data_IF_669095506114
#
_entry.id   IF_669095506114
#
_cell.length_a   1.000
_cell.length_b   1.000
_cell.length_c   1.000
_cell.angle_alpha   90.00
_cell.angle_beta   90.00
_cell.angle_gamma   90.00
#
_symmetry.space_group_name_H-M   'P 1'
#
loop_
_entity.id
_entity.type
_entity.pdbx_description
1 polymer ?
#
# COMPACT_ATOMS: atom_id res chain seq x y z
N UNK A 1 -38.67 -10.57 -4.59
CA UNK A 1 -37.91 -9.74 -3.70
C UNK A 1 -36.65 -10.52 -3.46
N UNK A 2 -36.72 -12.08 -4.22
CA UNK A 2 -35.21 -12.89 -3.88
C UNK A 2 -34.16 -12.52 -5.00
N UNK A 3 -34.50 -11.94 -5.78
CA UNK A 3 -33.00 -11.54 -6.91
C UNK A 3 -32.31 -10.96 -6.57
N UNK A 4 -32.54 -10.18 -5.83
CA UNK A 4 -31.08 -8.62 -5.19
C UNK A 4 -30.40 -9.46 -4.14
N UNK A 5 -30.83 -10.81 -3.62
CA UNK A 5 -30.12 -10.74 -2.53
C UNK A 5 -28.79 -12.02 -3.11
N UNK A 6 -28.68 -12.44 -4.42
CA UNK A 6 -27.97 -12.85 -4.84
C UNK A 6 -26.76 -12.32 -5.41
N UNK A 7 -27.05 -11.06 -6.18
CA UNK A 7 -25.90 -9.97 -6.44
C UNK A 7 -25.55 -8.90 -5.59
N UNK A 8 -25.69 -8.99 -4.24
CA UNK A 8 -25.75 -8.09 -3.07
C UNK A 8 -24.08 -8.07 -2.48
N UNK A 9 -23.73 -9.13 -3.30
CA UNK A 9 -21.94 -9.64 -2.46
C UNK A 9 -20.99 -8.73 -3.51
N UNK A 10 -21.19 -8.24 -5.08
CA UNK A 10 -20.66 -8.21 -6.21
C UNK A 10 -20.89 -6.40 -5.99
N UNK A 11 -22.22 -5.88 -5.67
CA UNK A 11 -22.52 -4.67 -5.33
C UNK A 11 -21.24 -3.74 -4.03
N UNK A 12 -21.32 -4.66 -2.95
CA UNK A 12 -20.53 -4.46 -2.03
C UNK A 12 -18.63 -4.42 -2.42
N UNK A 13 -18.93 -5.35 -3.37
CA UNK A 13 -17.41 -5.60 -3.78
C UNK A 13 -17.03 -3.62 -4.53
N UNK A 14 -18.24 -3.13 -5.56
CA UNK A 14 -17.99 -2.34 -6.52
C UNK A 14 -18.06 -1.17 -5.88
N UNK A 15 -19.23 -1.06 -4.89
CA UNK A 15 -18.55 0.48 -3.68
C UNK A 15 -17.36 0.21 -2.89
N UNK A 16 -16.49 -0.98 -2.71
CA UNK A 16 -15.25 -1.02 -1.62
C UNK A 16 -14.33 -0.86 -2.87
N UNK A 17 -14.44 -1.15 -4.20
CA UNK A 17 -13.54 -0.66 -5.05
C UNK A 17 -13.53 0.96 -5.25
N UNK A 18 -14.62 1.91 -5.46
CA UNK A 18 -14.86 3.22 -5.07
C UNK A 18 -13.80 3.97 -4.10
N UNK A 19 -14.36 3.31 -2.92
CA UNK A 19 -13.56 3.52 -1.94
C UNK A 19 -12.07 3.37 -1.96
N UNK A 20 -11.63 2.26 -2.82
CA UNK A 20 -10.06 1.94 -2.74
C UNK A 20 -9.25 2.62 -3.61
N UNK A 21 -9.91 3.23 -4.69
CA UNK A 21 -9.24 4.05 -5.87
C UNK A 21 -9.29 5.46 -5.20
N UNK A 22 -10.68 5.85 -4.06
CA UNK A 22 -10.55 7.58 -4.29
C UNK A 22 -9.38 7.59 -2.44
N UNK A 23 -8.97 6.33 -2.38
CA UNK A 23 -7.89 5.98 -0.93
C UNK A 23 -6.43 6.57 -1.93
N UNK A 24 -6.13 5.68 -2.79
CA UNK A 24 -5.08 5.75 -3.40
C UNK A 24 -4.78 6.51 -4.47
N UNK A 25 -5.69 7.44 -4.97
CA UNK A 25 -5.73 8.52 -6.00
C UNK A 25 -5.37 9.70 -4.93
N UNK A 26 -5.89 9.90 -3.65
CA UNK A 26 -5.62 11.03 -3.06
C UNK A 26 -4.05 10.86 -2.08
N UNK A 27 -3.64 9.70 -2.22
CA UNK A 27 -2.24 9.83 -1.91
C UNK A 27 -1.08 9.81 -2.97
N UNK A 28 -1.55 9.46 -4.28
CA UNK A 28 -0.71 9.83 -5.42
C UNK A 28 -0.61 11.11 -6.01
N UNK A 29 -2.13 11.89 -6.07
CA UNK A 29 -1.69 13.01 -6.22
C UNK A 29 -1.10 14.24 -5.93
N UNK A 30 -0.50 14.21 -4.32
CA UNK A 30 -0.12 14.96 -3.31
C UNK A 30 1.53 14.79 -3.95
N UNK A 31 2.10 13.44 -4.53
CA UNK A 31 3.51 13.25 -4.87
C UNK A 31 3.45 13.92 -6.35
N UNK A 32 2.80 14.29 -7.13
CA UNK A 32 2.89 14.97 -8.21
C UNK A 32 2.78 16.77 -8.39
N UNK A 33 2.49 17.54 -6.74
CA UNK A 33 1.85 18.65 -6.83
C UNK A 33 2.92 19.81 -5.66
N UNK A 34 4.20 18.88 -5.95
CA UNK A 34 5.22 19.87 -5.49
C UNK A 34 5.32 21.33 -5.91
N UNK A 35 5.33 21.07 -7.02
CA UNK A 35 5.41 22.55 -7.88
C UNK A 35 4.72 23.47 -7.77
N UNK A 36 3.38 22.95 -8.23
CA UNK A 36 1.80 24.05 -7.90
C UNK A 36 2.43 24.67 -6.07
N UNK A 37 2.16 23.60 -5.12
CA UNK A 37 1.92 24.12 -3.76
C UNK A 37 3.45 24.95 -3.74
N UNK A 38 4.36 24.75 -3.93
CA UNK A 38 5.74 25.39 -3.52
C UNK A 38 5.51 27.14 -3.73
N UNK A 39 4.45 27.56 -4.19
CA UNK A 39 3.87 28.53 -5.13
C UNK A 39 3.74 29.99 -3.76
N UNK A 40 2.48 29.20 -3.26
CA UNK A 40 1.81 29.68 -2.02
C UNK A 40 2.28 28.99 -0.62
N UNK A 41 3.36 28.02 -0.52
CA UNK A 41 4.04 27.46 0.37
C UNK A 41 4.94 26.94 0.34
N UNK A 42 5.71 28.02 0.37
CA UNK A 42 7.22 28.35 0.13
C UNK A 42 8.20 27.26 1.21
N UNK A 43 7.70 26.97 1.93
CA UNK A 43 8.62 25.91 2.73
C UNK A 43 9.03 24.61 2.19
N UNK A 44 7.87 24.37 1.05
CA UNK A 44 7.78 22.73 0.41
C UNK A 44 8.49 23.66 -0.93
N UNK A 45 9.46 24.84 -1.49
CA UNK A 45 10.32 24.29 -2.59
C UNK A 45 11.57 23.90 -1.59
N UNK A 46 11.82 23.37 -0.56
CA UNK A 46 12.81 22.47 -0.19
C UNK A 46 11.95 20.60 -0.45
N UNK A 47 12.57 20.09 -1.02
CA UNK A 47 12.33 18.81 -1.04
C UNK A 47 12.26 18.26 0.27
N UNK A 48 12.95 18.21 0.96
CA UNK A 48 12.96 17.71 2.72
C UNK A 48 11.94 17.82 2.92
N UNK A 49 11.67 19.37 2.89
CA UNK A 49 10.01 19.71 3.88
C UNK A 49 8.87 18.51 2.98
N UNK A 50 8.82 18.69 2.15
CA UNK A 50 7.97 18.05 1.12
C UNK A 50 8.36 16.25 1.20
N UNK A 51 9.48 15.53 1.52
CA UNK A 51 9.70 14.63 1.79
C UNK A 51 8.98 14.32 3.12
N UNK A 52 9.31 15.26 4.41
CA UNK A 52 8.56 15.24 5.09
C UNK A 52 7.28 14.82 5.58
N UNK A 53 6.28 16.18 4.51
CA UNK A 53 4.92 15.70 4.55
C UNK A 53 4.59 14.24 4.19
N UNK A 54 4.84 13.91 3.08
CA UNK A 54 4.77 12.54 2.65
C UNK A 54 5.23 11.69 3.89
N UNK A 55 6.22 11.58 4.62
CA UNK A 55 6.76 10.94 5.51
C UNK A 55 5.73 10.80 6.67
N UNK A 56 5.21 12.07 6.66
CA UNK A 56 4.07 12.12 7.94
C UNK A 56 3.05 11.12 8.35
N UNK A 57 2.23 11.10 7.04
CA UNK A 57 1.65 10.15 6.60
C UNK A 57 1.63 8.35 7.12
N UNK A 58 2.60 8.18 6.53
CA UNK A 58 3.53 7.07 6.49
C UNK A 58 3.63 6.60 7.94
N UNK A 59 4.32 7.07 8.66
CA UNK A 59 4.65 7.41 9.85
C UNK A 59 3.29 6.79 10.53
N UNK A 60 2.49 7.47 11.03
CA UNK A 60 1.06 7.73 11.79
C UNK A 60 0.53 6.56 11.43
N UNK A 61 0.03 6.19 9.34
CA UNK A 61 -0.58 4.82 9.36
C UNK A 61 -0.33 3.86 9.56
N UNK A 62 1.21 3.29 9.95
CA UNK A 62 2.22 2.53 10.11
C UNK A 62 2.21 2.10 11.81
N UNK A 63 1.85 3.19 12.27
CA UNK A 63 1.70 3.17 13.80
C UNK A 63 0.64 2.45 14.19
N UNK A 64 -0.76 2.79 13.78
CA UNK A 64 -2.55 3.22 13.64
C UNK A 64 -2.96 1.45 12.89
N UNK A 65 -2.00 1.05 12.12
CA UNK A 65 -2.23 -0.43 11.29
C UNK A 65 -2.50 -1.79 12.15
N UNK A 66 -1.80 -1.89 13.36
CA UNK A 66 -2.04 -2.97 14.94
C UNK A 66 -3.49 -2.16 15.05
N UNK A 67 -3.64 -1.14 15.86
CA UNK A 67 -4.85 -0.75 16.03
C UNK A 67 -5.85 -0.83 15.27
N UNK A 68 -5.90 -0.77 13.94
CA UNK A 68 -6.66 -0.58 13.20
C UNK A 68 -7.37 -2.06 12.58
N UNK A 69 -6.67 -3.30 12.82
CA UNK A 69 -6.75 -4.25 13.08
C UNK A 69 -7.71 -4.54 13.87
N UNK A 70 -7.54 -4.53 15.41
CA UNK A 70 -7.95 -4.68 16.25
C UNK A 70 -9.18 -3.94 16.58
N UNK A 71 -9.91 -3.04 16.02
CA UNK A 71 -10.87 -1.54 16.03
C UNK A 71 -11.44 -2.60 15.21
N UNK A 72 -11.36 -3.12 13.74
CA UNK A 72 -12.37 -3.68 12.64
C UNK A 72 -13.03 -4.65 13.37
N UNK A 73 -12.24 -5.62 14.37
CA UNK A 73 -13.01 -6.60 14.76
C UNK A 73 -13.98 -6.46 15.28
N UNK A 74 -14.05 -5.32 16.27
CA UNK A 74 -14.97 -5.07 17.42
C UNK A 74 -15.87 -3.94 16.94
N UNK A 75 -15.83 -3.16 15.90
CA UNK A 75 -17.02 -2.00 15.68
C UNK A 75 -17.52 -2.30 14.39
N UNK A 76 -18.59 -2.15 13.93
CA UNK A 76 -19.65 -2.17 12.43
C UNK A 76 -18.86 -1.27 11.57
N UNK A 77 -18.29 -2.86 10.70
CA UNK A 77 -17.05 -2.26 9.22
C UNK A 77 -18.23 -1.57 8.69
N UNK A 78 -19.07 -1.39 8.64
CA UNK A 78 -20.00 -0.59 7.42
C UNK A 78 -19.77 1.30 8.17
N UNK A 79 -20.12 1.14 9.40
CA UNK A 79 -19.65 2.55 10.14
C UNK A 79 -18.13 2.72 10.46
N UNK A 80 -17.09 1.93 10.48
CA UNK A 80 -15.80 2.51 10.57
C UNK A 80 -15.11 2.53 9.02
N UNK A 81 -15.81 1.93 7.89
CA UNK A 81 -15.82 2.33 6.37
C UNK A 81 -15.69 4.00 6.15
N UNK A 82 -17.20 4.00 6.18
CA UNK A 82 -17.87 5.37 5.77
C UNK A 82 -17.53 6.29 7.33
N UNK A 83 -16.63 6.59 8.23
CA UNK A 83 -16.53 7.15 8.57
C UNK A 83 -14.40 7.74 8.44
N UNK A 84 -14.27 6.21 8.58
CA UNK A 84 -13.21 6.67 7.40
C UNK A 84 -13.01 7.37 6.39
N UNK A 85 -13.29 6.97 5.58
CA UNK A 85 -13.49 7.79 4.30
C UNK A 85 -14.09 8.93 4.59
N UNK A 86 -15.29 9.38 5.39
CA UNK A 86 -15.62 10.92 5.28
C UNK A 86 -14.41 11.38 6.30
N UNK A 87 -13.66 11.37 6.75
CA UNK A 87 -12.48 11.94 7.87
C UNK A 87 -11.54 12.06 7.00
N UNK A 88 -11.09 11.11 6.65
CA UNK A 88 -10.05 11.80 5.41
C UNK A 88 -10.25 12.64 4.35
N UNK A 89 -11.45 12.64 3.89
CA UNK A 89 -11.90 13.15 2.20
C UNK A 89 -12.02 14.85 3.26
N UNK A 90 -12.90 14.92 4.06
CA UNK A 90 -12.86 16.23 4.94
C UNK A 90 -11.90 16.77 5.28
N UNK A 91 -10.26 15.88 5.34
CA UNK A 91 -9.14 16.07 5.97
C UNK A 91 -8.36 16.97 4.71
N UNK A 92 -8.71 15.92 3.24
CA UNK A 92 -8.33 16.33 2.51
C UNK A 92 -8.93 17.66 1.02
N UNK A 93 -10.50 17.65 1.26
CA UNK A 93 -10.94 19.26 1.50
C UNK A 93 -10.09 20.40 2.35
N UNK A 94 -9.61 20.25 3.87
CA UNK A 94 -9.02 20.98 4.47
C UNK A 94 -7.71 21.11 4.28
N UNK A 95 -6.90 20.61 3.45
CA UNK A 95 -5.83 20.92 2.91
C UNK A 95 -6.32 21.86 1.82
N UNK A 96 -7.06 21.75 1.19
CA UNK A 96 -6.98 22.80 -0.10
C UNK A 96 -7.44 24.56 0.79
N UNK A 97 -7.80 24.45 2.08
CA UNK A 97 -7.55 25.83 2.61
C UNK A 97 -6.13 25.98 3.24
N UNK A 98 -5.39 24.87 3.11
CA UNK A 98 -4.01 25.33 4.21
C UNK A 98 -3.34 26.61 3.29
N UNK A 99 -2.58 27.42 4.31
CA UNK A 99 -1.93 28.52 3.73
C UNK A 99 -0.16 28.44 4.54
N UNK A 100 0.09 27.45 5.40
CA UNK A 100 1.04 27.32 5.50
C UNK A 100 1.43 25.76 5.53
N UNK A 101 2.91 25.43 5.93
CA UNK A 101 3.19 24.02 5.66
C UNK A 101 2.70 23.01 7.56
N UNK A 102 2.80 23.49 8.29
CA UNK A 102 2.62 23.17 9.68
C UNK A 102 1.24 22.76 9.65
N UNK A 103 0.22 23.41 8.96
CA UNK A 103 -1.63 22.74 8.55
C UNK A 103 -1.38 21.92 8.15
N UNK A 104 -0.84 21.49 6.82
CA UNK A 104 -0.86 20.42 5.54
C UNK A 104 -0.19 19.26 6.49
N UNK A 105 0.96 19.73 7.03
CA UNK A 105 1.95 18.16 7.65
C UNK A 105 0.70 17.57 8.80
N UNK A 106 -0.10 18.70 9.49
CA UNK A 106 -1.06 17.84 10.86
C UNK A 106 -2.37 17.47 10.21
N UNK A 107 -2.47 18.07 9.10
CA UNK A 107 -3.72 17.28 8.27
C UNK A 107 -3.14 16.13 7.49
N UNK A 108 -2.03 16.18 7.12
CA UNK A 108 -1.47 14.83 6.63
C UNK A 108 -1.11 13.67 7.83
N UNK A 109 -0.76 14.08 9.33
CA UNK A 109 -0.58 13.19 9.98
C UNK A 109 -2.56 12.14 10.51
N UNK A 110 -3.37 13.62 10.39
CA UNK A 110 -4.63 12.95 10.48
C UNK A 110 -5.40 12.00 10.34
N UNK A 111 -4.72 12.39 8.26
CA UNK A 111 -5.38 11.32 7.38
C UNK A 111 -5.13 10.16 7.21
N UNK A 112 -3.49 9.80 8.12
CA UNK A 112 -2.80 8.40 8.08
C UNK A 112 -3.63 7.89 9.04
N UNK A 113 -4.20 8.60 10.35
CA UNK A 113 -5.18 7.64 11.57
C UNK A 113 -6.36 7.17 10.59
N UNK A 114 -6.60 8.15 10.00
CA UNK A 114 -8.34 7.61 9.54
C UNK A 114 -8.11 6.26 8.42
N UNK A 115 -6.90 6.76 7.73
CA UNK A 115 -7.02 5.63 6.14
C UNK A 115 -6.39 4.69 6.82
N UNK A 116 -6.01 4.63 7.81
CA UNK A 116 -5.58 3.17 8.33
C UNK A 116 -6.54 1.96 8.54
N UNK A 117 -7.64 2.70 8.84
CA UNK A 117 -8.94 2.10 9.22
C UNK A 117 -9.38 1.24 8.19
N UNK A 118 -9.33 1.82 7.03
CA UNK A 118 -10.14 0.98 5.68
C UNK A 118 -9.57 -0.03 5.43
N UNK A 119 -8.14 -0.02 5.10
CA UNK A 119 -8.08 -1.40 4.54
C UNK A 119 -8.41 -2.94 5.06
N UNK A 120 -8.38 -2.90 6.87
CA UNK A 120 -9.05 -3.97 7.44
C UNK A 120 -10.41 -4.02 7.42
N UNK A 121 -11.11 -3.34 7.57
CA UNK A 121 -12.62 -3.34 7.76
C UNK A 121 -13.48 -3.44 6.46
N UNK A 122 -12.62 -3.22 5.34
CA UNK A 122 -13.05 -3.09 3.66
C UNK A 122 -12.86 -4.76 3.11
N UNK A 123 -11.81 -5.33 3.91
CA UNK A 123 -11.11 -6.65 3.31
C UNK A 123 -12.36 -7.68 3.94
N UNK A 124 -12.23 -7.41 5.30
CA UNK A 124 -13.28 -7.93 6.49
C UNK A 124 -14.26 -7.87 5.58
N UNK A 125 -15.28 -7.22 5.57
CA UNK A 125 -16.94 -6.87 4.74
C UNK A 125 -16.47 -7.51 3.48
N UNK A 126 -15.54 -7.58 2.78
CA UNK A 126 -15.41 -8.43 1.59
C UNK A 126 -15.87 -10.06 1.80
N UNK A 127 -14.99 -10.08 2.90
CA UNK A 127 -14.47 -11.71 2.84
C UNK A 127 -15.68 -12.42 3.59
N UNK A 128 -16.48 -11.71 4.26
CA UNK A 128 -17.42 -11.88 5.08
C UNK A 128 -18.78 -12.11 3.97
N UNK A 129 -19.17 -10.86 2.68
CA UNK A 129 -19.92 -11.46 1.83
C UNK A 129 -19.81 -12.41 0.29
N UNK A 130 -18.16 -12.84 0.94
CA UNK A 130 -18.12 -14.01 -0.29
C UNK A 130 -17.50 -15.24 0.41
N UNK A 131 -17.80 -16.15 0.00
CA UNK A 131 -17.35 -17.56 0.13
C UNK A 131 -16.23 -18.14 -0.53
N UNK A 132 -15.64 -19.09 0.20
CA UNK A 132 -14.66 -19.65 -0.81
C UNK A 132 -14.26 -19.49 -1.65
N UNK A 133 -15.45 -19.80 -3.11
CA UNK A 133 -15.22 -20.51 -4.39
C UNK A 133 -15.20 -18.54 -5.01
N UNK A 134 -15.14 -17.63 -4.53
CA UNK A 134 -15.30 -16.01 -5.09
C UNK A 134 -14.50 -15.04 -4.07
N UNK A 135 -14.28 -15.22 -3.00
CA UNK A 135 -13.48 -14.70 -2.21
C UNK A 135 -12.10 -14.16 -2.39
N UNK A 136 -11.51 -14.84 -2.98
CA UNK A 136 -10.31 -14.47 -3.51
C UNK A 136 -10.24 -13.13 -5.14
N UNK A 137 -11.69 -13.90 -5.72
CA UNK A 137 -11.71 -13.14 -7.07
C UNK A 137 -12.45 -11.39 -6.17
N UNK A 138 -13.31 -12.01 -5.51
CA UNK A 138 -13.84 -10.40 -5.00
C UNK A 138 -12.80 -9.49 -4.59
N UNK A 139 -11.70 -9.90 -3.35
CA UNK A 139 -10.56 -9.31 -3.29
C UNK A 139 -9.89 -8.85 -4.21
N UNK A 140 -9.45 -9.66 -5.11
CA UNK A 140 -8.46 -9.30 -6.39
C UNK A 140 -9.26 -8.08 -7.36
N UNK A 141 -10.68 -7.97 -7.49
CA UNK A 141 -11.25 -6.93 -8.13
C UNK A 141 -10.97 -5.86 -7.14
N UNK A 142 -11.16 -5.96 -5.64
CA UNK A 142 -10.98 -4.66 -4.77
C UNK A 142 -9.47 -3.79 -5.10
N UNK A 143 -8.71 -5.17 -5.03
CA UNK A 143 -6.91 -4.58 -5.20
C UNK A 143 -7.04 -3.58 -7.00
N UNK A 144 -7.50 -4.30 -7.74
CA UNK A 144 -7.51 -3.19 -8.91
C UNK A 144 -8.13 -2.01 -8.95
N UNK A 145 -9.08 -1.41 -8.54
CA UNK A 145 -9.13 -0.09 -7.11
C UNK A 145 -8.10 0.54 -7.09
N UNK A 146 -7.18 -0.24 -5.88
CA UNK A 146 -5.88 0.72 -5.36
C UNK A 146 -5.16 0.92 -6.50
N UNK A 147 -5.21 0.03 -7.86
CA UNK A 147 -3.64 0.58 -8.99
C UNK A 147 -4.88 1.67 -9.91
N UNK A 148 -5.68 1.27 -9.80
CA UNK A 148 -6.32 2.43 -10.60
C UNK A 148 -6.28 3.59 -9.85
N UNK A 149 -6.44 4.00 -9.18
CA UNK A 149 -6.69 5.05 -7.89
C UNK A 149 -5.45 5.60 -7.95
N UNK A 150 -4.12 4.62 -7.77
CA UNK A 150 -2.73 5.35 -8.11
C UNK A 150 -2.46 5.52 -9.33
N UNK A 151 -2.74 5.12 -10.49
CA UNK A 151 -2.68 5.53 -12.36
C UNK A 151 -3.28 7.12 -11.99
N UNK A 152 -4.85 7.11 -11.61
CA UNK A 152 -5.34 8.30 -11.83
C UNK A 152 -4.92 9.59 -10.87
N UNK A 153 -4.33 9.36 -9.78
CA UNK A 153 -3.54 10.15 -8.89
C UNK A 153 -2.25 11.17 -9.53
N UNK A 154 -1.96 10.75 -10.37
CA UNK A 154 -0.44 10.88 -11.23
C UNK A 154 -1.14 12.13 -11.97
N UNK A 155 -2.39 12.77 -12.32
CA UNK A 155 -3.20 13.62 -12.68
C UNK A 155 -3.39 14.41 -11.45
N UNK A 156 -2.80 14.66 -10.59
CA UNK A 156 -2.55 15.85 -9.47
C UNK A 156 -1.87 16.96 -10.15
N UNK A 157 -0.50 16.98 -10.58
CA UNK A 157 -0.03 17.85 -11.09
C UNK A 157 -0.95 18.57 -12.47
N UNK A 158 -1.38 17.79 -12.81
CA UNK A 158 -2.10 18.14 -14.57
C UNK A 158 -3.05 19.24 -14.37
N UNK A 159 -4.13 18.87 -13.25
CA UNK A 159 -5.05 19.62 -12.60
C UNK A 159 -5.20 20.67 -11.66
N UNK A 160 -3.60 20.60 -11.30
CA UNK A 160 -3.55 21.83 -10.46
C UNK A 160 -2.53 22.72 -11.40
N UNK A 161 -2.23 22.74 -12.49
CA UNK A 161 -1.72 22.88 -13.35
C UNK A 161 -2.87 23.97 -14.36
N UNK A 162 -4.08 23.23 -14.60
CA UNK A 162 -5.02 23.83 -15.43
C UNK A 162 -6.06 24.72 -14.01
N UNK A 163 -6.31 24.27 -12.79
CA UNK A 163 -6.88 25.07 -12.23
C UNK A 163 -6.25 25.78 -10.55
N UNK A 164 -5.78 25.09 -10.01
CA UNK A 164 -4.62 25.34 -8.53
C UNK A 164 -4.75 23.42 -7.95
N UNK A 165 -3.79 23.79 -6.77
CA UNK A 165 -3.78 22.85 -6.24
C UNK A 165 -4.85 22.10 -5.01
N UNK A 166 -4.89 23.82 -4.54
CA UNK A 166 -6.58 24.20 -3.76
C UNK A 166 -7.67 23.36 -4.28
N UNK A 167 -8.03 23.83 -5.24
CA UNK A 167 -8.99 23.55 -6.30
C UNK A 167 -9.02 21.97 -6.30
N UNK A 168 -8.07 21.11 -6.78
CA UNK A 168 -7.68 19.99 -6.72
C UNK A 168 -7.74 19.20 -5.51
N UNK A 169 -7.41 19.63 -4.30
CA UNK A 169 -7.51 19.06 -3.02
C UNK A 169 -9.43 19.27 -2.95
N UNK A 170 -10.34 20.37 -3.31
CA UNK A 170 -11.37 20.54 -2.61
C UNK A 170 -11.79 19.67 -3.45
N UNK A 171 -11.94 19.46 -4.67
CA UNK A 171 -12.71 18.20 -5.61
C UNK A 171 -12.64 16.95 -4.81
N UNK A 172 -11.53 16.32 -5.22
CA UNK A 172 -10.79 15.39 -4.40
C UNK A 172 -11.53 14.93 -2.99
N UNK A 173 -11.45 15.82 -1.87
CA UNK A 173 -12.45 15.78 -0.91
C UNK A 173 -13.76 15.72 -0.98
N UNK A 174 -14.59 16.79 -2.05
CA UNK A 174 -16.19 17.08 -2.09
C UNK A 174 -16.48 15.79 -2.62
N UNK A 175 -16.32 15.31 -3.55
CA UNK A 175 -16.05 13.58 -4.41
C UNK A 175 -15.91 12.48 -3.33
N UNK A 176 -15.09 12.57 -2.39
CA UNK A 176 -15.07 11.81 -0.97
C UNK A 176 -16.32 11.36 -0.32
N UNK A 177 -16.29 12.67 0.03
CA UNK A 177 -17.46 12.99 1.39
C UNK A 177 -18.75 12.83 0.18
N UNK A 178 -18.99 13.28 -0.86
CA UNK A 178 -20.01 12.78 -1.40
C UNK A 178 -20.40 11.36 -1.59
N UNK A 179 -19.14 10.73 -1.95
CA UNK A 179 -19.34 9.07 -2.17
C UNK A 179 -19.69 8.81 -0.72
N UNK A 180 -18.90 9.19 0.58
CA UNK A 180 -19.29 8.52 1.81
C UNK A 180 -20.88 8.42 2.18
N UNK A 181 -21.61 9.63 1.15
CA UNK A 181 -23.10 9.36 1.78
C UNK A 181 -23.69 8.37 1.07
N UNK A 182 -23.18 8.22 -0.40
CA UNK A 182 -23.22 7.25 -1.10
C UNK A 182 -23.58 5.67 -0.26
N UNK A 183 -22.35 5.39 0.53
CA UNK A 183 -22.05 4.12 1.40
C UNK A 183 -22.96 3.92 2.42
N UNK A 184 -23.18 5.21 3.18
CA UNK A 184 -24.64 5.03 3.95
C UNK A 184 -25.88 4.88 3.47
N UNK A 185 -25.76 5.39 2.43
CA UNK A 185 -27.75 4.38 1.77
C UNK A 185 -27.32 3.09 0.98
N UNK A 186 -26.32 3.27 0.13
CA UNK A 186 -26.22 1.33 -0.11
C UNK A 186 -25.40 0.56 0.29
N UNK A 187 -24.20 0.88 1.29
CA UNK A 187 -23.47 -0.67 1.92
C UNK A 187 -23.69 -0.92 2.97
N UNK A 188 -24.40 -2.39 3.44
CA UNK A 188 -25.01 -2.72 4.28
C UNK A 188 -24.00 -3.81 5.19
N UNK A 189 -23.94 -3.40 7.01
CA UNK A 189 -23.13 -4.33 7.84
C UNK A 189 -23.77 -5.95 7.55
N UNK A 190 -22.70 -6.68 7.31
CA UNK A 190 -23.32 -8.36 7.09
C UNK A 190 -23.25 -8.71 8.33
N UNK A 191 -24.51 -8.96 9.46
CA UNK A 191 -24.95 -9.45 10.70
C UNK A 191 -24.01 -10.73 10.44
N UNK A 192 -23.39 -11.08 10.98
CA UNK A 192 -22.61 -12.49 11.65
C UNK A 192 -22.37 -12.61 12.74
N UNK A 193 -23.57 -13.94 12.36
CA UNK A 193 -23.49 -14.39 13.62
C UNK A 193 -22.69 -15.64 14.30
N UNK A 194 -21.54 -15.73 13.29
CA UNK A 194 -20.43 -16.18 13.75
C UNK A 194 -19.30 -15.88 14.91
N UNK A 195 -19.62 -14.45 15.00
CA UNK A 195 -18.43 -14.44 16.34
C UNK A 195 -19.36 -14.39 17.92
N UNK A 196 -20.59 -15.31 17.67
CA UNK A 196 -20.92 -15.38 18.89
C UNK A 196 -21.02 -16.79 18.80
N UNK A 197 -20.49 -17.41 18.31
CA UNK A 197 -20.24 -19.00 18.35
C UNK A 197 -18.47 -18.84 18.80
N UNK A 198 -17.55 -18.18 18.29
CA UNK A 198 -16.56 -17.77 18.82
C UNK A 198 -16.42 -18.21 20.50
N UNK A 199 -17.18 -17.07 20.76
CA UNK A 199 -17.97 -16.47 22.42
C UNK A 199 -18.15 -17.85 23.62
N UNK A 200 -18.45 -19.06 22.94
CA UNK A 200 -19.15 -20.28 23.80
C UNK A 200 -18.14 -21.06 23.41
N UNK A 201 -16.87 -21.21 23.21
CA UNK A 201 -16.06 -22.12 23.57
C UNK A 201 -15.66 -22.19 25.09
N UNK A 202 -15.33 -22.93 26.16
CA UNK A 202 -15.13 -23.27 27.39
C UNK A 202 -13.98 -23.51 27.30
N UNK A 203 -12.95 -22.10 27.17
CA UNK A 203 -11.56 -22.39 27.41
C UNK A 203 -11.38 -21.15 28.47
N UNK A 204 -10.15 -20.54 29.02
CA UNK A 204 -9.53 -19.77 29.83
C UNK A 204 -9.53 -18.69 28.74
N UNK A 205 -10.70 -17.77 29.31
CA UNK A 205 -10.38 -16.45 27.99
C UNK A 205 -8.85 -15.78 28.37
N UNK A 206 -8.02 -16.24 27.62
CA UNK A 206 -7.49 -14.89 27.82
C UNK A 206 -7.66 -13.74 26.87
N UNK A 207 -7.33 -13.09 27.49
CA UNK A 207 -7.59 -11.46 26.88
C UNK A 207 -6.81 -11.19 25.73
N UNK A 208 -7.63 -10.27 24.82
CA UNK A 208 -7.33 -10.43 23.39
C UNK A 208 -5.85 -9.80 23.32
N UNK A 209 -5.25 -9.10 24.03
CA UNK A 209 -4.11 -8.27 24.21
C UNK A 209 -3.57 -9.02 25.00
N UNK A 210 -3.46 -10.00 25.79
CA UNK A 210 -2.71 -11.07 26.57
C UNK A 210 -2.00 -12.20 25.50
N UNK A 211 -2.86 -12.59 23.95
CA UNK A 211 -2.86 -13.26 23.36
C UNK A 211 -1.82 -12.71 22.33
N UNK A 212 -2.58 -11.51 21.39
CA UNK A 212 -1.28 -10.85 20.93
C UNK A 212 0.07 -10.61 21.45
N UNK A 213 0.36 -10.11 22.69
CA UNK A 213 1.62 -9.71 22.90
C UNK A 213 2.19 -11.47 23.05
N UNK A 214 1.64 -12.56 23.79
CA UNK A 214 2.17 -14.13 23.74
C UNK A 214 2.65 -14.34 21.86
N UNK A 215 1.63 -14.02 21.40
CA UNK A 215 1.81 -14.33 19.83
C UNK A 215 2.92 -13.64 19.28
N UNK A 216 3.15 -12.35 19.76
CA UNK A 216 4.10 -11.27 19.49
C UNK A 216 5.98 -12.15 19.91
N UNK A 217 5.65 -12.64 21.29
CA UNK A 217 6.93 -12.46 22.04
C UNK A 217 7.34 -14.24 20.73
N UNK A 218 6.34 -15.50 20.53
CA UNK A 218 6.87 -15.94 19.98
C UNK A 218 7.50 -16.05 18.56
N UNK A 219 6.28 -14.82 17.93
CA UNK A 219 7.23 -14.32 16.36
C UNK A 219 8.66 -14.15 16.89
N UNK A 220 9.16 -13.16 17.45
CA UNK A 220 10.12 -12.34 17.80
C UNK A 220 11.31 -13.65 17.91
N UNK A 221 10.90 -14.97 18.71
CA UNK A 221 11.96 -15.93 19.07
C UNK A 221 12.50 -16.74 17.61
N UNK A 222 11.30 -16.34 16.73
CA UNK A 222 11.99 -17.15 15.32
C UNK A 222 12.76 -16.37 14.49
N UNK A 223 13.64 -17.21 14.30
CA UNK A 223 14.68 -16.15 13.12
C UNK A 223 14.18 -15.91 11.87
N UNK A 224 13.32 -16.64 11.51
CA UNK A 224 12.83 -16.59 9.89
C UNK A 224 11.78 -15.97 10.02
N UNK A 225 11.54 -15.28 10.66
CA UNK A 225 10.29 -14.10 10.92
C UNK A 225 11.40 -12.82 10.86
N UNK A 226 12.41 -12.71 11.48
CA UNK A 226 13.68 -11.72 11.44
C UNK A 226 14.13 -11.38 9.99
N UNK A 227 14.18 -12.48 9.25
CA UNK A 227 14.98 -12.68 7.72
C UNK A 227 13.76 -12.06 6.80
N UNK A 228 12.55 -12.75 7.10
CA UNK A 228 11.09 -12.23 6.79
C UNK A 228 10.75 -10.49 6.55
N UNK A 229 11.14 -10.10 8.04
CA UNK A 229 10.66 -8.82 8.44
C UNK A 229 11.97 -7.61 7.20
N UNK A 230 13.07 -8.18 7.78
CA UNK A 230 14.33 -7.30 6.90
C UNK A 230 14.26 -7.57 5.26
N UNK A 231 13.34 -8.39 4.80
CA UNK A 231 13.44 -8.99 3.32
C UNK A 231 12.50 -8.32 2.95
N UNK A 232 11.38 -8.05 3.34
CA UNK A 232 9.80 -6.88 2.86
C UNK A 232 10.18 -5.46 3.45
N UNK A 233 11.13 -5.20 4.73
CA UNK A 233 11.32 -3.89 4.73
C UNK A 233 12.40 -3.47 3.85
N UNK A 234 13.47 -4.13 3.26
CA UNK A 234 14.29 -3.74 2.14
C UNK A 234 13.67 -3.63 1.10
N UNK A 235 12.93 -4.68 0.55
CA UNK A 235 12.04 -4.55 -0.97
C UNK A 235 10.93 -3.49 -0.69
N UNK A 236 10.48 -2.89 0.61
CA UNK A 236 9.57 -1.85 0.20
C UNK A 236 10.78 -0.40 0.41
N UNK A 237 11.45 -0.10 0.37
CA UNK A 237 12.26 0.82 0.43
C UNK A 237 12.05 1.20 -1.27
N UNK A 238 12.41 0.54 -2.16
CA UNK A 238 12.40 0.99 -3.51
C UNK A 238 10.94 1.04 -4.11
N UNK A 239 9.60 0.19 -3.48
CA UNK A 239 8.47 0.04 -3.54
C UNK A 239 7.93 1.12 -3.58
N UNK A 240 8.36 2.00 -1.92
CA UNK A 240 7.76 3.51 -1.64
C UNK A 240 8.34 4.94 -2.11
N UNK A 241 9.93 4.46 -2.36
CA UNK A 241 10.15 5.22 -3.07
C UNK A 241 9.97 5.74 -4.78
N UNK A 242 9.67 4.74 -5.38
CA UNK A 242 8.73 4.49 -6.76
C UNK A 242 7.28 5.22 -6.54
N UNK A 243 6.49 4.98 -5.66
CA UNK A 243 5.00 5.69 -5.45
C UNK A 243 5.34 7.14 -5.06
N UNK A 244 6.17 7.76 -4.24
CA UNK A 244 6.47 9.17 -4.05
C UNK A 244 7.56 9.83 -4.58
N UNK A 245 8.18 9.55 -4.81
CA UNK A 245 9.56 10.27 -6.03
C UNK A 245 9.46 9.56 -7.30
N UNK A 246 9.22 9.04 -7.78
CA UNK A 246 8.83 8.61 -9.31
C UNK A 246 8.78 9.49 -10.42
N UNK A 247 7.40 10.12 -9.80
CA UNK A 247 7.26 11.08 -11.05
C UNK A 247 8.07 12.50 -10.86
N UNK A 248 8.86 12.71 -9.69
CA UNK A 248 9.42 13.99 -9.88
C UNK A 248 10.72 13.29 -10.72
N UNK A 249 11.48 12.03 -10.20
CA UNK A 249 12.62 11.73 -11.01
C UNK A 249 12.07 11.55 -13.00
N UNK A 250 10.99 11.45 -12.72
CA UNK A 250 11.00 11.40 -14.51
C UNK A 250 10.64 12.44 -14.95
N UNK A 251 10.47 13.71 -14.61
CA UNK A 251 10.22 15.27 -14.45
C UNK A 251 12.13 15.42 -14.73
N UNK A 252 12.39 15.24 -13.88
CA UNK A 252 13.95 15.76 -13.81
C UNK A 252 14.98 14.90 -14.78
N UNK A 253 14.94 13.27 -14.87
CA UNK A 253 15.83 13.08 -16.41
C UNK A 253 14.76 12.86 -17.58
N UNK A 254 13.62 13.19 -17.66
CA UNK A 254 13.22 13.56 -19.19
C UNK A 254 12.93 14.89 -19.37
N UNK A 255 13.63 16.03 -18.54
CA UNK A 255 12.96 17.25 -18.68
C UNK A 255 11.81 17.68 -18.99
N UNK A 256 11.04 17.19 -18.30
CA UNK A 256 9.27 17.21 -18.70
C UNK A 256 8.49 17.83 -17.45
N UNK A 257 7.49 18.80 -17.84
CA UNK A 257 6.40 18.83 -17.00
C UNK A 257 5.94 17.87 -16.05
N UNK A 258 6.17 18.42 -14.33
CA UNK A 258 5.44 17.32 -13.35
C UNK A 258 4.06 17.14 -14.08
N UNK A 259 3.16 17.81 -14.84
CA UNK A 259 1.44 17.40 -15.56
C UNK A 259 1.78 16.34 -16.50
N UNK A 260 2.71 15.98 -17.09
CA UNK A 260 3.21 14.97 -18.09
C UNK A 260 3.77 14.05 -17.36
N UNK A 261 4.75 14.13 -16.20
CA UNK A 261 5.76 13.12 -15.43
C UNK A 261 5.07 12.60 -14.86
N UNK A 262 3.73 12.91 -14.11
CA UNK A 262 2.71 12.15 -13.06
C UNK A 262 2.51 11.57 -13.64
N UNK A 263 1.54 11.65 -14.95
CA UNK A 263 0.58 10.21 -15.19
C UNK A 263 1.78 9.46 -16.06
N UNK A 264 2.42 9.62 -16.40
CA UNK A 264 3.35 8.78 -17.19
C UNK A 264 4.14 8.04 -16.19
N UNK A 265 4.67 8.34 -15.26
CA UNK A 265 5.10 7.48 -14.09
C UNK A 265 4.23 6.79 -13.38
N UNK A 266 3.33 7.20 -13.07
CA UNK A 266 2.20 6.41 -12.18
C UNK A 266 1.19 4.96 -13.35
N UNK A 267 1.40 5.37 -14.55
CA UNK A 267 0.63 4.48 -14.92
C UNK A 267 1.88 3.84 -15.89
N UNK A 268 2.57 4.05 -16.04
CA UNK A 268 3.76 3.03 -15.89
C UNK A 268 3.68 1.68 -14.91
N UNK A 269 4.33 2.55 -13.29
CA UNK A 269 3.99 1.20 -12.71
C UNK A 269 2.57 0.96 -12.03
N UNK A 270 1.59 1.31 -12.65
CA UNK A 270 0.26 0.81 -12.49
C UNK A 270 0.21 -0.38 -12.73
N UNK A 271 0.03 -0.46 -14.37
CA UNK A 271 0.10 -1.03 -15.35
C UNK A 271 1.00 -2.54 -15.18
N UNK A 272 2.36 -1.93 -15.17
CA UNK A 272 2.86 -3.14 -14.99
C UNK A 272 3.23 -3.74 -13.54
N UNK A 273 2.97 -3.41 -12.73
CA UNK A 273 2.60 -4.04 -11.14
C UNK A 273 1.49 -4.76 -11.83
N UNK A 274 0.62 -4.51 -11.89
CA UNK A 274 -0.54 -5.14 -12.50
C UNK A 274 -0.45 -6.58 -13.31
N UNK A 275 0.52 -6.37 -13.96
CA UNK A 275 0.83 -7.52 -14.73
C UNK A 275 1.78 -8.16 -14.35
N UNK A 276 2.86 -8.13 -13.27
CA UNK A 276 3.50 -8.74 -12.41
C UNK A 276 2.97 -9.30 -11.20
N UNK A 277 1.58 -8.55 -10.78
CA UNK A 277 1.19 -9.38 -9.55
C UNK A 277 0.11 -10.92 -9.92
N UNK A 278 -0.10 -11.05 -11.24
CA UNK A 278 -0.93 -11.90 -11.99
C UNK A 278 0.19 -13.03 -12.10
N UNK A 279 0.90 -12.74 -12.87
CA UNK A 279 2.24 -13.28 -13.11
C UNK A 279 2.60 -14.03 -12.12
N UNK A 280 3.50 -13.30 -11.18
CA UNK A 280 3.71 -13.61 -9.88
C UNK A 280 2.73 -14.67 -9.19
N UNK A 281 1.64 -14.16 -9.37
CA UNK A 281 0.69 -15.64 -8.66
C UNK A 281 0.27 -16.41 -9.28
N UNK A 282 0.39 -16.22 -10.79
CA UNK A 282 -0.04 -17.85 -11.50
C UNK A 282 1.38 -18.91 -11.15
N UNK A 283 2.64 -18.12 -11.43
CA UNK A 283 3.71 -18.66 -11.43
C UNK A 283 4.40 -19.79 -9.93
N UNK A 284 3.74 -18.74 -8.99
CA UNK A 284 3.43 -18.95 -7.33
C UNK A 284 3.26 -20.34 -7.22
N UNK A 285 1.98 -20.51 -7.65
CA UNK A 285 0.99 -21.59 -7.78
C UNK A 285 1.23 -22.41 -8.46
N UNK A 286 2.06 -22.48 -9.17
CA UNK A 286 2.41 -23.78 -9.98
C UNK A 286 3.72 -24.17 -9.35
N UNK A 287 4.46 -23.55 -9.43
CA UNK A 287 5.92 -24.25 -9.00
C UNK A 287 6.25 -24.53 -7.48
N UNK A 288 5.13 -24.19 -6.15
CA UNK A 288 4.90 -24.72 -4.94
C UNK A 288 4.22 -26.23 -5.06
N UNK A 289 3.69 -26.79 -6.31
CA UNK A 289 3.14 -28.24 -6.48
C UNK A 289 4.21 -28.72 -6.74
N UNK A 290 5.91 -28.22 -7.29
CA UNK A 290 6.64 -29.01 -7.18
C UNK A 290 7.53 -28.74 -6.45
N UNK A 291 7.68 -27.81 -5.85
CA UNK A 291 9.23 -26.90 -4.76
C UNK A 291 8.91 -26.39 -3.71
N UNK A 292 8.79 -26.60 -2.53
CA UNK A 292 8.32 -26.00 -1.26
C UNK A 292 8.66 -24.48 -0.96
N UNK A 293 9.92 -24.70 -1.68
CA UNK A 293 10.67 -23.47 -2.15
C UNK A 293 10.36 -22.40 -3.43
N UNK A 294 9.17 -22.87 -4.21
CA UNK A 294 8.55 -22.18 -5.43
C UNK A 294 8.14 -20.47 -4.92
N UNK A 295 7.29 -20.05 -3.66
CA UNK A 295 7.04 -18.82 -3.71
C UNK A 295 8.09 -18.00 -3.22
N UNK A 296 9.31 -18.94 -2.92
CA UNK A 296 10.37 -18.06 -2.64
C UNK A 296 11.31 -17.23 -3.65
N UNK A 297 11.29 -18.25 -5.00
CA UNK A 297 12.29 -18.31 -5.78
C UNK A 297 11.39 -17.54 -6.74
N UNK A 298 10.03 -17.36 -6.79
CA UNK A 298 8.99 -16.38 -7.73
C UNK A 298 9.32 -14.91 -7.10
N UNK A 299 9.52 -14.79 -5.74
CA UNK A 299 9.11 -13.73 -5.20
C UNK A 299 10.84 -13.16 -5.73
N UNK A 300 11.82 -14.08 -5.08
CA UNK A 300 13.36 -13.45 -5.73
C UNK A 300 13.52 -13.11 -7.18
N UNK A 301 12.64 -13.88 -7.98
CA UNK A 301 13.01 -13.75 -9.49
C UNK A 301 12.25 -12.08 -9.58
N UNK A 302 11.41 -11.73 -8.58
CA UNK A 302 10.70 -10.53 -9.02
C UNK A 302 11.96 -9.82 -8.18
N UNK A 303 11.70 -9.56 -7.35
CA UNK A 303 13.10 -8.77 -6.80
C UNK A 303 14.25 -8.52 -7.40
N UNK A 304 15.02 -9.94 -8.46
CA UNK A 304 16.01 -10.07 -9.01
C UNK A 304 15.83 -8.71 -10.65
N UNK A 305 14.25 -8.42 -11.20
CA UNK A 305 14.20 -7.71 -12.08
C UNK A 305 14.43 -6.14 -11.46
N UNK A 306 13.81 -6.28 -10.27
CA UNK A 306 13.56 -4.60 -9.76
C UNK A 306 15.35 -3.75 -9.51
N UNK A 307 16.44 -4.78 -9.52
CA UNK A 307 18.00 -4.52 -9.51
C UNK A 307 17.99 -3.44 -10.89
N UNK A 308 17.99 -4.53 -12.08
CA UNK A 308 18.42 -3.21 -13.04
C UNK A 308 17.03 -2.29 -13.54
N UNK A 309 16.12 -2.67 -13.19
CA UNK A 309 15.43 -1.50 -13.13
C UNK A 309 15.76 -0.35 -12.68
N UNK A 310 16.00 -0.43 -11.26
CA UNK A 310 16.80 0.68 -10.89
C UNK A 310 17.48 1.33 -10.80
N UNK A 311 18.41 0.78 -11.64
CA UNK A 311 20.05 1.12 -12.47
C UNK A 311 19.26 1.79 -13.86
N UNK A 312 18.36 1.50 -14.08
CA UNK A 312 18.18 2.25 -15.49
C UNK A 312 17.04 3.82 -14.99
N UNK A 313 16.54 3.42 -13.71
CA UNK A 313 15.75 4.57 -13.34
C UNK A 313 16.58 5.67 -12.56
N UNK A 314 17.57 5.09 -12.54
CA UNK A 314 18.64 6.20 -11.45
C UNK A 314 19.83 7.18 -12.83
N UNK A 315 19.95 5.85 -13.85
CA UNK A 315 21.02 6.07 -14.57
C UNK A 315 20.97 6.83 -15.88
N UNK A 316 19.87 5.97 -16.12
CA UNK A 316 18.85 6.30 -17.46
C UNK A 316 18.66 8.09 -18.04
N UNK A 317 19.10 8.08 -19.26
CA UNK A 317 19.30 9.56 -19.48
C UNK A 317 18.42 9.54 -20.58
N UNK A 318 17.69 8.27 -21.49
CA UNK A 318 16.12 8.25 -21.96
C UNK A 318 15.07 8.17 -22.30
N UNK A 319 14.16 8.33 -22.47
CA UNK A 319 12.87 8.25 -22.55
C UNK A 319 12.50 6.13 -22.51
N UNK A 320 13.49 5.63 -23.35
CA UNK A 320 13.46 4.05 -23.31
C UNK A 320 13.78 3.70 -22.39
N UNK A 321 15.02 3.98 -21.43
CA UNK A 321 15.23 3.41 -20.44
C UNK A 321 14.87 3.63 -19.32
N UNK A 322 14.28 4.97 -19.06
CA UNK A 322 13.38 5.67 -17.83
C UNK A 322 12.29 4.77 -17.93
N UNK A 323 11.45 4.83 -18.76
CA UNK A 323 10.04 3.92 -19.01
C UNK A 323 10.01 2.70 -18.70
N UNK A 324 11.06 2.43 -19.55
CA UNK A 324 11.56 0.81 -19.51
C UNK A 324 12.06 0.34 -18.35
N UNK A 325 12.90 1.42 -17.33
CA UNK A 325 13.21 0.52 -15.85
C UNK A 325 12.11 0.92 -14.63
N UNK A 326 10.89 1.53 -15.58
CA UNK A 326 9.52 1.72 -14.84
C UNK A 326 8.85 0.32 -14.80
N UNK A 327 8.68 0.40 -16.07
CA UNK A 327 7.92 -1.42 -16.27
C UNK A 327 8.97 -2.47 -16.20
N UNK A 328 10.04 -2.18 -16.24
CA UNK A 328 10.68 -3.77 -15.34
C UNK A 328 10.54 -3.72 -13.75
N UNK A 329 10.48 -2.49 -13.36
CA UNK A 329 10.20 -2.33 -12.24
C UNK A 329 8.95 -3.21 -11.40
N UNK A 330 8.00 -1.93 -12.06
CA UNK A 330 6.54 -2.71 -11.76
C UNK A 330 6.14 -3.86 -11.89
N UNK A 331 6.60 -4.67 -13.01
CA UNK A 331 6.34 -5.95 -13.34
C UNK A 331 7.24 -7.06 -12.20
N UNK A 332 8.45 -6.54 -11.99
CA UNK A 332 9.44 -7.25 -10.75
C UNK A 332 8.63 -6.90 -9.60
N UNK A 333 8.23 -5.49 -9.22
CA UNK A 333 7.91 -5.53 -7.83
C UNK A 333 6.50 -6.30 -7.82
N UNK A 334 5.37 -6.06 -8.60
CA UNK A 334 4.09 -7.37 -8.29
C UNK A 334 4.33 -8.37 -8.46
N UNK A 335 5.75 -8.89 -8.99
CA UNK A 335 6.29 -10.88 -8.61
C UNK A 335 6.18 -10.58 -7.00
N UNK A 336 6.67 -9.42 -6.72
CA UNK A 336 7.63 -9.63 -5.13
C UNK A 336 6.07 -10.02 -4.11
N UNK A 337 5.36 -8.50 -4.69
CA UNK A 337 4.49 -7.87 -4.02
C UNK A 337 3.29 -9.51 -3.29
N UNK A 338 3.14 -10.17 -4.65
CA UNK A 338 1.81 -11.10 -4.97
C UNK A 338 2.37 -12.23 -4.07
N UNK A 339 4.13 -12.39 -3.70
CA UNK A 339 4.27 -13.31 -2.21
C UNK A 339 4.60 -13.55 -1.26
N UNK A 340 3.86 -12.19 -0.77
CA UNK A 340 4.75 -11.42 0.83
C UNK A 340 3.80 -12.78 1.34
N UNK A 341 2.20 -12.47 1.67
CA UNK A 341 1.52 -13.15 2.55
C UNK A 341 2.02 -14.72 2.45
N UNK A 342 2.04 -15.37 1.18
CA UNK A 342 2.04 -16.54 1.09
C UNK A 342 3.34 -17.16 2.00
N UNK A 343 4.59 -16.28 1.31
CA UNK A 343 5.46 -16.49 1.91
C UNK A 343 5.52 -16.63 3.74
N UNK A 344 4.62 -15.71 4.03
CA UNK A 344 4.66 -15.61 5.82
C UNK A 344 4.22 -16.99 6.41
N UNK A 345 2.96 -17.46 5.15
CA UNK A 345 2.22 -18.12 5.25
C UNK A 345 3.03 -19.89 6.07
N UNK A 346 4.34 -19.86 5.20
CA UNK A 346 4.28 -21.12 5.30
C UNK A 346 5.86 -21.18 6.29
N UNK A 347 5.88 -19.64 6.94
CA UNK A 347 6.58 -20.06 8.75
C UNK A 347 6.28 -19.65 9.60
N UNK A 348 4.90 -19.38 9.48
CA UNK A 348 4.00 -18.99 10.77
C UNK A 348 2.38 -19.40 10.61
N UNK A 349 2.24 -20.00 12.04
CA UNK A 349 0.80 -20.49 11.79
C UNK A 349 -0.26 -19.95 12.01
N UNK A 350 -1.16 -20.66 11.53
CA UNK A 350 -2.39 -19.90 11.15
C UNK A 350 -3.27 -19.01 12.40
N UNK A 351 -2.95 -19.39 13.54
CA UNK A 351 -3.47 -18.56 14.66
C UNK A 351 -2.72 -17.27 14.86
N UNK A 352 -1.30 -16.87 14.25
CA UNK A 352 -0.77 -15.78 13.99
C UNK A 352 -0.12 -15.00 13.34
N UNK A 353 -1.08 -15.51 12.16
CA UNK A 353 -0.91 -15.22 10.73
C UNK A 353 -1.00 -13.44 10.47
N UNK A 354 -2.56 -13.04 11.16
CA UNK A 354 -2.97 -11.67 10.83
C UNK A 354 -1.81 -10.60 11.89
N UNK A 355 -1.33 -11.43 13.04
CA UNK A 355 -0.45 -10.64 13.73
C UNK A 355 0.91 -10.34 13.32
N UNK A 356 1.55 -11.70 12.67
CA UNK A 356 2.64 -11.68 11.62
C UNK A 356 2.60 -10.70 10.88
N UNK A 357 1.96 -10.73 9.79
CA UNK A 357 1.24 -9.29 8.74
C UNK A 357 1.18 -8.44 9.33
N UNK A 358 0.48 -7.88 10.12
CA UNK A 358 0.32 -6.64 10.42
C UNK A 358 1.66 -5.91 11.24
N UNK A 359 2.83 -6.74 11.99
CA UNK A 359 3.96 -6.34 11.94
C UNK A 359 5.01 -6.28 10.98
N UNK A 360 4.29 -7.33 9.78
CA UNK A 360 5.72 -7.19 8.45
C UNK A 360 4.72 -5.39 7.82
N UNK A 361 4.20 -5.65 7.81
CA UNK A 361 2.93 -4.00 7.03
C UNK A 361 3.43 -3.10 7.71
N UNK A 362 3.54 -3.10 8.79
CA UNK A 362 3.87 -1.89 10.01
C UNK A 362 5.57 -1.95 9.55
N UNK A 363 6.26 -2.93 9.36
CA UNK A 363 8.21 -2.59 9.15
C UNK A 363 8.09 -1.87 7.57
N UNK A 364 7.11 -2.33 6.63
CA UNK A 364 7.47 -2.23 5.46
C UNK A 364 6.87 -0.64 5.30
N UNK A 365 6.24 -0.45 6.18
CA UNK A 365 5.70 0.87 5.46
C UNK A 365 6.54 2.00 6.71
N UNK A 366 7.47 1.43 7.59
CA UNK A 366 7.61 2.83 8.15
C UNK A 366 9.51 2.59 7.24
N UNK A 367 9.82 1.62 6.63
CA UNK A 367 10.73 1.82 5.76
C UNK A 367 10.44 2.88 4.87
N UNK A 368 9.56 2.48 4.40
CA UNK A 368 8.96 4.10 3.20
C UNK A 368 8.70 5.30 4.04
N UNK A 369 8.50 5.28 5.01
CA UNK A 369 8.43 6.24 5.74
C UNK A 369 10.31 6.87 5.54
N UNK A 370 10.72 6.12 6.16
CA UNK A 370 12.52 6.47 6.16
C UNK A 370 12.68 6.74 4.73
N UNK A 371 12.63 6.11 3.70
CA UNK A 371 13.17 6.43 2.53
C UNK A 371 12.64 7.70 1.48
N UNK A 372 11.11 7.70 1.78
CA UNK A 372 10.49 9.12 1.67
C UNK A 372 10.86 10.29 1.83
N UNK A 373 11.63 10.20 3.04
CA UNK A 373 12.69 11.21 3.88
C UNK A 373 13.86 11.21 3.55
N UNK A 374 14.80 10.40 2.88
CA UNK A 374 15.72 10.48 2.45
C UNK A 374 15.64 10.87 1.13
N UNK A 375 14.92 10.60 0.40
CA UNK A 375 14.74 11.21 -1.09
C UNK A 375 14.42 12.12 -1.24
N UNK A 376 13.79 13.27 0.13
CA UNK A 376 13.59 14.42 -0.09
C UNK A 376 14.69 15.09 -0.03
N UNK A 377 16.17 14.70 0.67
CA UNK A 377 16.98 15.40 1.26
C UNK A 377 18.23 15.14 0.53
N UNK A 378 18.12 14.02 -1.17
CA UNK A 378 18.64 13.74 -1.89
C UNK A 378 18.50 14.31 -3.24
N UNK A 379 16.92 15.09 -3.22
CA UNK A 379 16.73 15.55 -4.44
C UNK A 379 16.94 17.09 -4.19
N UNK A 380 17.15 17.39 -2.68
CA UNK A 380 17.46 18.73 -2.67
C UNK A 380 19.15 18.71 -2.81
N UNK A 381 19.82 17.48 -2.39
CA UNK A 381 21.55 17.88 -2.87
C UNK A 381 21.55 17.31 -4.87
N UNK A 382 20.54 17.23 -5.38
CA UNK A 382 20.41 16.76 -6.64
C UNK A 382 20.99 15.53 -7.01
N UNK A 383 20.98 14.31 -5.86
CA UNK A 383 21.10 13.01 -5.82
C UNK A 383 20.20 11.69 -6.08
N UNK A 384 19.36 12.39 -7.05
CA UNK A 384 17.80 11.61 -6.58
C UNK A 384 18.23 10.09 -7.36
N UNK A 385 18.20 10.62 -8.38
CA UNK A 385 18.69 9.78 -9.56
C UNK A 385 19.93 8.17 -8.69
N UNK A 386 21.15 8.74 -8.23
CA UNK A 386 22.12 8.30 -7.83
C UNK A 386 21.32 7.06 -6.51
N UNK A 387 20.19 7.80 -5.27
CA UNK A 387 20.13 7.08 -4.55
C UNK A 387 18.69 5.92 -4.83
N UNK A 388 18.63 6.20 -5.52
CA UNK A 388 17.82 5.28 -6.71
C UNK A 388 18.21 3.90 -7.10
N UNK A 389 19.17 4.58 -7.57
CA UNK A 389 20.45 3.21 -7.88
C UNK A 389 20.88 2.39 -7.27
N UNK A 390 21.62 3.32 -5.54
CA UNK A 390 21.93 3.07 -4.75
C UNK A 390 20.81 1.91 -4.04
N UNK A 391 19.32 1.81 -3.56
CA UNK A 391 19.15 1.07 -3.52
C UNK A 391 18.74 -0.65 -4.07
N UNK A 392 19.41 -0.73 -5.61
CA UNK A 392 19.85 -1.31 -6.24
C UNK A 392 21.12 -2.93 -5.33
N UNK A 393 21.73 -2.29 -4.53
CA UNK A 393 22.48 -2.90 -3.76
C UNK A 393 21.77 -3.44 -2.39
N UNK A 394 21.18 -2.74 -1.89
CA UNK A 394 20.51 -2.89 -0.82
C UNK A 394 19.19 -4.13 -1.38
N UNK A 395 18.83 -4.21 -2.31
CA UNK A 395 17.36 -4.78 -2.42
C UNK A 395 18.44 -6.32 -3.39
N UNK A 396 19.88 -6.18 -3.87
CA UNK A 396 20.44 -7.22 -4.00
C UNK A 396 20.71 -7.94 -3.18
N UNK A 397 21.41 -7.80 -1.76
CA UNK A 397 21.52 -7.95 -0.34
C UNK A 397 20.60 -8.84 0.06
N UNK A 398 19.35 -8.36 0.19
CA UNK A 398 17.89 -8.56 0.42
C UNK A 398 17.63 -9.82 -0.37
N UNK A 399 17.58 -10.17 -1.97
CA UNK A 399 17.56 -11.49 -2.17
C UNK A 399 19.08 -12.34 -1.83
N UNK A 400 20.06 -12.22 -1.30
CA UNK A 400 21.14 -13.12 -1.33
C UNK A 400 20.42 -13.55 0.18
N UNK A 401 20.69 -12.71 1.33
CA UNK A 401 20.16 -13.47 2.46
C UNK A 401 18.83 -14.06 2.29
N UNK A 402 17.78 -13.90 1.71
CA UNK A 402 16.60 -14.39 1.24
C UNK A 402 16.69 -15.54 0.58
N UNK A 403 17.43 -16.13 -0.30
CA UNK A 403 17.47 -17.09 -1.04
C UNK A 403 18.76 -17.90 0.22
N UNK A 404 19.41 -17.97 0.32
CA UNK A 404 20.35 -18.69 1.30
C UNK A 404 19.72 -19.24 2.52
N UNK A 405 18.50 -17.91 3.59
CA UNK A 405 18.27 -18.52 4.47
C UNK A 405 17.01 -18.87 4.36
N UNK A 406 16.05 -18.54 4.01
CA UNK A 406 14.58 -18.87 3.93
C UNK A 406 14.70 -20.05 3.45
N UNK A 407 14.13 -21.13 4.41
CA UNK A 407 14.29 -22.50 3.90
C UNK A 407 12.65 -23.37 4.73
N UNK A 408 11.26 -23.25 3.77
CA UNK A 408 10.38 -23.71 4.18
C UNK A 408 10.59 -24.93 4.59
N UNK A 409 9.77 -25.81 5.33
CA UNK A 409 9.84 -27.14 5.40
C UNK A 409 8.69 -27.33 4.90
N UNK A 410 7.73 -26.94 5.05
CA UNK A 410 5.87 -26.82 4.51
C UNK A 410 5.23 -26.47 3.46
N UNK A 411 4.51 -26.19 2.81
CA UNK A 411 3.76 -25.56 1.93
C UNK A 411 2.68 -24.34 2.77
N UNK A 412 2.19 -24.69 4.07
CA UNK A 412 2.01 -24.27 5.18
C UNK A 412 2.17 -24.63 6.44
N UNK A 413 2.55 -23.68 7.51
CA UNK A 413 2.48 -24.06 8.30
C UNK A 413 1.57 -24.46 9.40
N UNK A 414 0.92 -25.28 9.75
CA UNK A 414 -0.51 -26.25 10.63
C UNK A 414 -0.12 -26.03 12.12
N UNK A 415 -0.76 -26.00 13.07
CA UNK A 415 -1.09 -25.90 14.22
C UNK A 415 -0.76 -27.38 14.66
N UNK A 416 0.42 -27.70 15.07
CA UNK A 416 0.65 -29.38 15.88
C UNK A 416 0.21 -28.94 17.37
#
# INVERSE_FOLDING_TARGET
>A
MTNNKKYYPWIVVALLWGVALLNYMDRQMLSTMKSAMMIDITELESATNFGRLMAVFLWIYGLMSPVAGMIADRINRKWLIVGSLFVWSFVTLMMGYSTDFNQIYILRAIMGVSEALYIPAGLSLITDYHQEKTRSLAVGIHMTGLYTGQALGGFGATIAGAYSWETTFHWFGIIGIAYSLVLILFLKEKKDHTVAKLDSEPGPKESPAKAAIKGMGMLFVNISFWIILLYFATSSLPGWATKNWLPTLFSENLSIDMSEAGPLSTFTIAISSFIGVIAGGILSDKWIQRNVRGRIYTGSIGLALTIPALLLLGFGDSFAMIVGGGLCFGIGFGIFDANNMPILCQFVSPRYRATAYGIMNMTGVFAGAIITKLLGESTDAGNLGHDFAMMASLVFVALVVEVIFLRPRTVNMTDK
#
